data_IF_945263959333
#
_entry.id   IF_945263959333
#
_cell.length_a   1.000
_cell.length_b   1.000
_cell.length_c   1.000
_cell.angle_alpha   90.00
_cell.angle_beta   90.00
_cell.angle_gamma   90.00
#
_symmetry.space_group_name_H-M   'P 1'
#
loop_
_entity.id
_entity.type
_entity.pdbx_description
1 polymer ?
#
# COMPACT_ATOMS: atom_id res chain seq x y z
N UNK A 1 -2.48 -0.92 -15.26
CA UNK A 1 -2.69 -0.27 -13.98
C UNK A 1 -1.68 1.12 -13.69
N UNK A 2 -2.80 1.40 -12.71
CA UNK A 2 -2.07 3.15 -12.50
C UNK A 2 -2.64 3.00 -10.61
N UNK A 3 -1.22 3.00 -10.05
CA UNK A 3 -0.70 2.71 -8.50
C UNK A 3 0.17 3.77 -7.87
N UNK A 4 -0.36 4.52 -7.10
CA UNK A 4 0.19 4.70 -5.88
C UNK A 4 0.71 4.13 -4.29
N UNK A 5 1.95 3.72 -4.30
CA UNK A 5 1.87 3.06 -3.21
C UNK A 5 3.06 3.43 -2.09
N UNK A 6 2.28 4.61 -1.34
CA UNK A 6 2.98 5.29 -0.11
C UNK A 6 3.84 4.17 0.84
N UNK A 7 4.88 4.86 1.20
CA UNK A 7 5.31 3.93 2.57
C UNK A 7 4.61 4.24 3.85
N UNK A 8 4.19 5.58 4.11
CA UNK A 8 3.59 5.78 5.14
C UNK A 8 2.64 7.38 5.04
N UNK A 9 1.56 7.60 5.71
CA UNK A 9 0.51 9.16 5.37
C UNK A 9 1.11 10.01 5.85
N UNK A 10 1.82 10.15 7.05
CA UNK A 10 1.78 11.49 7.96
C UNK A 10 3.37 11.90 7.31
N UNK A 11 3.62 13.01 7.82
CA UNK A 11 4.52 13.75 7.73
C UNK A 11 4.88 14.97 8.73
N UNK A 12 5.72 15.94 9.03
CA UNK A 12 5.48 17.42 9.41
C UNK A 12 4.83 18.35 8.98
N UNK A 13 4.52 17.86 7.54
CA UNK A 13 3.38 19.24 7.08
C UNK A 13 1.87 18.56 7.23
N UNK A 14 1.51 17.47 7.51
CA UNK A 14 0.60 16.80 8.20
C UNK A 14 0.36 15.58 7.07
N UNK A 15 -0.87 15.06 7.34
CA UNK A 15 -2.00 13.95 6.71
C UNK A 15 -1.97 13.68 5.22
N UNK A 16 -0.91 13.14 4.62
CA UNK A 16 -0.50 13.09 2.90
C UNK A 16 -0.17 14.12 2.57
N UNK A 17 0.25 15.06 3.02
CA UNK A 17 0.50 16.31 2.41
C UNK A 17 1.68 16.48 1.65
N UNK A 18 2.68 14.91 2.10
CA UNK A 18 4.30 15.33 1.65
C UNK A 18 3.49 14.32 0.09
N UNK A 19 2.56 13.56 -0.31
CA UNK A 19 2.03 12.90 -1.42
C UNK A 19 1.37 13.30 -2.09
N UNK A 20 0.36 14.45 -2.07
CA UNK A 20 -0.52 15.45 -2.34
C UNK A 20 -0.26 15.95 -4.12
N UNK A 21 1.06 15.92 -4.32
CA UNK A 21 1.48 16.11 -6.04
C UNK A 21 1.20 14.63 -6.55
N UNK A 22 1.86 13.61 -6.19
CA UNK A 22 1.81 12.15 -6.94
C UNK A 22 0.29 12.01 -6.38
N UNK A 23 -0.71 12.22 -5.59
CA UNK A 23 -1.83 11.59 -5.60
C UNK A 23 -2.86 12.43 -6.93
N UNK A 24 -2.87 14.04 -6.85
CA UNK A 24 -3.18 14.89 -8.28
C UNK A 24 -2.71 13.60 -9.43
N UNK A 25 -1.74 13.55 -9.79
CA UNK A 25 -0.86 12.89 -11.08
C UNK A 25 -1.68 11.38 -11.08
N UNK A 26 -1.93 10.88 -10.11
CA UNK A 26 -2.39 9.53 -10.06
C UNK A 26 -3.84 9.35 -11.08
N UNK A 27 -4.56 10.62 -10.04
CA UNK A 27 -6.06 10.83 -10.52
C UNK A 27 -5.98 11.92 -11.93
N UNK A 28 -5.48 12.77 -11.89
CA UNK A 28 -5.21 13.58 -12.86
C UNK A 28 -6.16 13.23 -14.35
N UNK A 29 -6.16 12.08 -14.79
CA UNK A 29 -6.86 11.68 -16.10
C UNK A 29 -8.71 11.39 -15.20
N UNK A 30 -9.20 11.48 -14.17
CA UNK A 30 -10.45 11.20 -13.57
C UNK A 30 -11.16 12.34 -13.66
N UNK A 31 -12.70 12.75 -13.71
CA UNK A 31 -13.31 13.41 -13.93
C UNK A 31 -13.63 14.29 -12.46
N UNK A 32 -14.04 15.43 -12.67
CA UNK A 32 -14.39 16.18 -11.25
C UNK A 32 -15.81 15.31 -10.70
N UNK A 33 -15.69 14.68 -9.67
CA UNK A 33 -16.80 14.15 -8.89
C UNK A 33 -16.82 12.95 -9.04
N UNK A 34 -15.24 11.76 -9.29
CA UNK A 34 -14.96 10.65 -9.57
C UNK A 34 -15.32 9.91 -8.32
N UNK A 35 -16.11 8.62 -8.38
CA UNK A 35 -16.38 8.18 -7.51
C UNK A 35 -15.20 7.38 -6.97
N UNK A 36 -14.91 7.76 -5.15
CA UNK A 36 -13.51 6.75 -5.11
C UNK A 36 -14.25 6.27 -3.66
N UNK A 37 -13.52 4.90 -3.60
CA UNK A 37 -14.25 4.34 -2.45
C UNK A 37 -12.76 4.02 -1.37
N UNK A 38 -13.23 4.45 -0.17
CA UNK A 38 -11.75 4.63 0.81
C UNK A 38 -12.56 3.14 1.40
N UNK A 39 -11.08 2.28 1.93
CA UNK A 39 -10.85 0.85 2.62
C UNK A 39 -10.63 1.12 3.94
N UNK A 40 -11.20 1.09 4.66
CA UNK A 40 -10.69 1.85 6.08
C UNK A 40 -10.26 0.85 7.09
N UNK A 41 -10.57 -0.21 6.36
CA UNK A 41 -10.53 -1.74 7.22
C UNK A 41 -9.03 -2.34 7.81
N UNK A 42 -7.98 -1.10 7.64
CA UNK A 42 -6.89 -1.39 8.63
C UNK A 42 -7.07 -0.63 10.10
N UNK A 43 -7.74 0.25 9.83
CA UNK A 43 -7.95 0.62 11.32
C UNK A 43 -8.54 -0.43 12.66
N UNK A 44 -7.81 -0.45 13.33
CA UNK A 44 -8.21 -1.20 14.35
C UNK A 44 -8.99 -0.49 15.91
N UNK A 45 -8.08 0.63 16.22
CA UNK A 45 -8.46 1.84 17.80
C UNK A 45 -9.15 2.97 17.16
N UNK A 46 -8.89 3.38 15.63
CA UNK A 46 -9.44 4.55 14.80
C UNK A 46 -11.20 3.57 14.69
N UNK A 47 -12.41 4.84 15.14
CA UNK A 47 -12.95 4.57 14.09
C UNK A 47 -13.49 5.08 12.73
N UNK A 48 -14.02 3.84 11.67
CA UNK A 48 -14.16 4.06 10.43
C UNK A 48 -15.01 5.31 9.69
N UNK A 49 -15.80 5.84 10.31
CA UNK A 49 -15.85 7.22 9.81
C UNK A 49 -14.93 7.74 10.09
N UNK A 50 -14.32 8.50 11.36
CA UNK A 50 -13.62 8.96 11.76
C UNK A 50 -12.16 9.09 10.81
N UNK A 51 -12.24 7.93 9.94
CA UNK A 51 -11.19 7.59 9.53
C UNK A 51 -11.25 8.01 7.91
N UNK A 52 -12.43 7.62 7.42
CA UNK A 52 -13.29 8.05 6.09
C UNK A 52 -12.91 9.80 5.88
N UNK A 53 -13.77 10.52 7.23
CA UNK A 53 -13.56 11.93 7.23
C UNK A 53 -12.16 12.26 7.23
N UNK A 54 -11.57 11.94 7.84
CA UNK A 54 -9.64 12.61 7.85
C UNK A 54 -9.39 12.21 6.30
N UNK A 55 -9.11 11.11 5.39
CA UNK A 55 -9.20 10.73 4.18
C UNK A 55 -9.81 11.79 3.34
N UNK A 56 -10.83 12.05 3.49
CA UNK A 56 -11.76 12.75 2.57
C UNK A 56 -11.43 14.34 2.72
N UNK A 57 -11.44 14.51 3.78
CA UNK A 57 -10.54 15.84 4.56
C UNK A 57 -9.11 16.39 3.80
N UNK A 58 -8.28 15.32 4.25
CA UNK A 58 -6.79 15.58 3.45
C UNK A 58 -6.62 15.70 1.63
N UNK A 59 -7.57 14.96 1.07
CA UNK A 59 -7.85 14.73 -0.06
C UNK A 59 -9.25 15.77 -0.54
N UNK A 60 -9.78 16.72 -0.16
CA UNK A 60 -10.44 17.51 -0.42
C UNK A 60 -10.36 18.07 -1.72
N UNK A 61 -9.44 18.56 -1.85
CA UNK A 61 -8.69 19.47 -3.14
C UNK A 61 -8.25 18.46 -4.87
N UNK A 62 -9.00 17.62 -4.25
CA UNK A 62 -8.66 16.45 -5.49
C UNK A 62 -9.58 16.22 -6.17
N UNK A 63 -10.99 16.92 -6.13
CA UNK A 63 -11.95 16.67 -6.36
C UNK A 63 -12.72 15.30 -6.63
N UNK A 64 -12.05 14.17 -5.74
CA UNK A 64 -13.04 13.09 -5.87
C UNK A 64 -14.12 13.19 -4.32
N UNK A 65 -15.19 12.30 -5.12
CA UNK A 65 -16.39 12.21 -4.41
C UNK A 65 -15.82 10.85 -3.50
N UNK A 66 -14.88 11.35 -2.32
CA UNK A 66 -15.15 9.89 -1.31
C UNK A 66 -15.93 9.35 -0.29
N UNK A 67 -16.13 7.91 -0.47
CA UNK A 67 -16.66 7.07 0.39
C UNK A 67 -16.32 6.11 1.16
N UNK A 68 -16.66 6.02 2.65
CA UNK A 68 -15.79 4.62 3.21
C UNK A 68 -16.71 3.75 2.53
N UNK A 69 -15.78 2.58 2.41
CA UNK A 69 -16.67 1.17 1.86
C UNK A 69 -17.35 0.89 3.16
N UNK A 70 -17.20 0.77 4.07
CA UNK A 70 -18.01 -0.08 5.53
C UNK A 70 -19.81 0.90 5.72
N UNK A 71 -19.80 1.95 5.07
CA UNK A 71 -21.08 2.56 4.43
C UNK A 71 -21.75 1.84 3.49
N UNK A 72 -21.39 1.24 2.32
CA UNK A 72 -21.88 1.05 1.38
C UNK A 72 -23.10 0.08 1.73
N UNK A 73 -24.25 0.10 1.05
CA UNK A 73 -25.07 -0.49 1.10
C UNK A 73 -24.71 -1.98 0.15
N UNK A 74 -24.00 -2.10 -0.71
CA UNK A 74 -23.51 -3.25 -1.54
C UNK A 74 -21.79 -3.03 -2.07
N UNK A 75 -21.23 -3.34 -1.14
CA UNK A 75 -19.84 -3.43 -0.85
C UNK A 75 -18.67 -3.84 -2.08
N UNK A 76 -19.50 -4.80 -2.66
CA UNK A 76 -19.06 -5.40 -3.95
C UNK A 76 -19.05 -4.44 -4.92
N UNK A 77 -20.77 -3.78 -5.04
CA UNK A 77 -21.06 -2.75 -6.12
C UNK A 77 -20.54 -1.74 -6.19
N UNK A 78 -20.29 -0.95 -4.59
CA UNK A 78 -19.61 0.21 -4.46
C UNK A 78 -18.03 0.24 -5.12
N UNK A 79 -17.42 -0.91 -4.86
CA UNK A 79 -16.14 -1.35 -5.52
C UNK A 79 -16.26 -1.62 -7.25
N UNK A 80 -16.95 -1.90 -7.84
CA UNK A 80 -17.06 -2.35 -8.81
C UNK A 80 -17.11 -0.92 -10.04
N UNK A 81 -18.10 -0.08 -9.16
CA UNK A 81 -18.33 1.40 -9.75
C UNK A 81 -17.08 2.25 -9.35
N UNK A 82 -16.16 1.84 -8.58
CA UNK A 82 -15.32 3.22 -8.44
C UNK A 82 -14.29 3.58 -9.50
N UNK A 83 -14.15 4.58 -9.51
CA UNK A 83 -12.50 5.33 -10.80
C UNK A 83 -11.60 5.05 -10.07
N UNK A 84 -11.62 5.29 -8.25
CA UNK A 84 -10.31 5.27 -7.49
C UNK A 84 -10.89 4.15 -6.27
N UNK A 85 -9.56 4.07 -6.03
CA UNK A 85 -10.13 2.64 -4.49
C UNK A 85 -8.89 3.19 -3.84
N UNK A 86 -9.03 3.23 -2.46
CA UNK A 86 -8.25 4.34 -1.61
C UNK A 86 -7.99 3.18 -0.49
N UNK A 87 -6.71 2.52 -0.56
CA UNK A 87 -6.55 1.42 0.77
C UNK A 87 -5.66 2.20 1.89
N UNK A 88 -6.39 2.44 3.10
CA UNK A 88 -5.77 2.76 4.31
C UNK A 88 -4.66 1.94 5.08
N UNK A 89 -3.59 2.70 5.76
CA UNK A 89 -2.75 2.01 6.59
C UNK A 89 -3.54 1.83 8.10
N UNK A 90 -2.57 1.20 9.03
CA UNK A 90 -3.16 0.44 10.11
C UNK A 90 -2.63 -1.19 9.99
N UNK A 91 -3.43 -1.91 10.81
CA UNK A 91 -2.93 -3.07 11.14
C UNK A 91 -3.42 -3.98 9.59
N UNK A 92 -2.14 -4.58 8.75
CA UNK A 92 -2.41 -5.69 7.99
C UNK A 92 -3.18 -6.97 7.69
N UNK A 93 -3.01 -7.62 9.00
CA UNK A 93 -3.41 -8.16 9.02
C UNK A 93 -5.27 -8.52 9.05
N UNK A 94 -5.66 -7.41 9.77
CA UNK A 94 -7.00 -7.11 9.92
C UNK A 94 -7.82 -6.45 8.70
N UNK A 95 -6.62 -5.65 7.60
CA UNK A 95 -7.72 -5.49 6.51
C UNK A 95 -7.43 -6.76 5.59
N UNK A 96 -6.62 -7.95 5.53
CA UNK A 96 -6.78 -8.63 4.85
C UNK A 96 -8.13 -9.59 5.14
N UNK A 97 -8.09 -9.94 6.50
CA UNK A 97 -9.18 -11.03 6.84
C UNK A 97 -10.69 -10.23 7.00
N UNK A 98 -10.73 -8.88 7.15
CA UNK A 98 -11.98 -7.78 6.77
C UNK A 98 -12.37 -7.79 5.02
N UNK A 99 -11.22 -8.09 4.07
CA UNK A 99 -11.82 -8.26 2.99
C UNK A 99 -11.55 -9.18 2.34
N UNK A 100 -11.20 -10.47 2.91
CA UNK A 100 -11.88 -11.69 2.83
C UNK A 100 -13.06 -12.08 3.58
N UNK A 101 -13.47 -11.86 4.50
CA UNK A 101 -14.68 -12.19 4.93
C UNK A 101 -15.50 -11.46 4.76
N UNK A 102 -15.65 -10.69 3.21
CA UNK A 102 -16.61 -10.11 3.20
C UNK A 102 -16.76 -10.10 1.47
N UNK A 103 -15.64 -11.31 1.24
CA UNK A 103 -15.47 -11.50 -0.42
C UNK A 103 -15.31 -10.58 -1.46
N UNK A 104 -14.28 -9.33 -0.70
CA UNK A 104 -14.03 -8.34 -1.73
C UNK A 104 -12.69 -7.84 -2.27
N UNK A 105 -11.84 -8.95 -1.95
CA UNK A 105 -10.62 -9.18 -2.25
C UNK A 105 -10.26 -9.16 -3.76
N UNK A 106 -11.14 -10.20 -4.31
CA UNK A 106 -10.71 -10.27 -5.83
C UNK A 106 -11.47 -9.10 -6.45
N UNK A 107 -12.77 -8.80 -5.62
CA UNK A 107 -13.43 -7.65 -6.62
C UNK A 107 -12.22 -6.14 -6.25
N UNK A 108 -11.70 -5.60 -5.28
CA UNK A 108 -10.57 -4.42 -5.45
C UNK A 108 -9.63 -5.11 -6.28
N UNK A 109 -8.88 -6.36 -6.16
CA UNK A 109 -7.81 -7.01 -7.56
C UNK A 109 -8.35 -6.56 -9.12
N UNK A 110 -9.80 -6.96 -9.34
CA UNK A 110 -10.73 -7.27 -10.65
C UNK A 110 -10.77 -5.71 -10.96
N UNK A 111 -11.20 -4.65 -10.25
CA UNK A 111 -11.59 -3.50 -10.54
C UNK A 111 -10.45 -3.03 -10.58
N UNK A 112 -8.89 -2.55 -10.08
CA UNK A 112 -7.85 -2.37 -10.28
C UNK A 112 -7.45 -2.81 -11.96
N UNK A 113 -7.06 -4.00 -12.20
CA UNK A 113 -6.82 -4.11 -13.42
C UNK A 113 -7.62 -4.09 -14.95
N UNK A 114 -9.07 -3.43 -14.02
CA UNK A 114 -9.81 -2.99 -15.54
C UNK A 114 -9.78 -1.26 -15.77
N UNK A 115 -8.63 -0.84 -14.65
CA UNK A 115 -8.11 0.32 -14.87
C UNK A 115 -8.19 1.29 -13.37
N UNK A 116 -9.64 0.99 -12.81
CA UNK A 116 -9.29 2.01 -11.16
C UNK A 116 -8.13 2.26 -11.02
N UNK A 117 -8.01 3.97 -10.14
CA UNK A 117 -6.44 4.35 -10.04
C UNK A 117 -6.64 3.38 -8.33
N UNK A 118 -5.46 3.34 -8.08
CA UNK A 118 -5.30 2.54 -6.68
C UNK A 118 -4.09 3.40 -6.08
N UNK A 119 -4.94 3.69 -4.45
CA UNK A 119 -3.77 5.07 -3.78
C UNK A 119 -3.66 3.53 -2.55
N UNK A 120 -2.48 3.25 -1.73
CA UNK A 120 -2.34 2.66 -0.58
C UNK A 120 -1.25 3.50 -0.16
N UNK A 121 -1.32 3.05 1.38
CA UNK A 121 -0.32 3.72 2.19
C UNK A 121 0.20 2.13 3.60
N UNK A 122 1.05 2.04 3.65
CA UNK A 122 1.68 1.20 4.88
C UNK A 122 1.09 -0.24 4.71
N UNK A 123 -0.40 -0.87 5.58
CA UNK A 123 -0.82 -1.71 5.32
C UNK A 123 -1.85 -1.81 3.93
N UNK A 124 -2.13 -0.87 3.16
CA UNK A 124 -2.62 -0.76 2.12
C UNK A 124 -1.35 -0.75 0.78
N UNK A 125 -0.71 -0.03 0.96
CA UNK A 125 0.89 -0.54 -0.01
C UNK A 125 0.83 -2.35 -0.13
N UNK A 126 1.39 -2.52 1.20
CA UNK A 126 1.52 -4.04 1.59
C UNK A 126 0.86 -5.18 0.74
N UNK A 127 -0.79 -4.72 1.06
CA UNK A 127 -2.26 -5.51 0.00
C UNK A 127 -2.12 -5.81 -1.32
N UNK A 128 -0.92 -4.94 -1.98
CA UNK A 128 -1.15 -4.80 -3.21
C UNK A 128 0.24 -5.61 -3.67
N UNK A 129 0.44 -6.31 -3.04
CA UNK A 129 1.46 -7.56 -3.09
C UNK A 129 1.38 -8.36 -3.25
N UNK A 130 1.98 -9.66 -3.46
CA UNK A 130 1.22 -11.10 -3.55
C UNK A 130 0.84 -11.71 -2.56
N UNK A 131 1.53 -11.27 -1.27
CA UNK A 131 1.25 -11.64 0.18
C UNK A 131 1.71 -10.55 1.00
N UNK A 132 0.55 -10.64 1.83
CA UNK A 132 0.91 -9.85 3.13
C UNK A 132 2.52 -9.98 4.18
N UNK A 133 2.91 -10.98 3.32
CA UNK A 133 3.85 -11.91 4.14
C UNK A 133 5.06 -10.59 4.31
N UNK A 134 5.32 -9.89 4.06
CA UNK A 134 6.30 -8.78 4.18
C UNK A 134 5.79 -7.66 5.02
N UNK A 135 4.73 -7.61 5.81
CA UNK A 135 4.20 -6.81 6.72
C UNK A 135 5.31 -6.57 7.83
N UNK A 136 5.65 -5.41 8.53
CA UNK A 136 5.79 -5.12 10.19
C UNK A 136 5.00 -5.75 11.10
N UNK A 137 3.53 -5.72 11.03
CA UNK A 137 2.45 -5.64 11.69
C UNK A 137 2.59 -7.05 12.39
N UNK A 138 1.89 -6.99 13.67
CA UNK A 138 1.46 -8.01 14.85
C UNK A 138 0.34 -8.42 14.61
N UNK A 139 0.19 -9.88 14.25
CA UNK A 139 -0.92 -10.93 14.21
C UNK A 139 -1.94 -11.15 14.59
N UNK A 140 -2.88 -9.60 14.83
CA UNK A 140 -3.76 -9.48 15.90
C UNK A 140 -4.77 -10.40 15.73
N UNK A 141 -5.18 -11.26 14.11
CA UNK A 141 -6.14 -11.53 14.18
C UNK A 141 -5.70 -12.72 12.84
N UNK A 142 -6.27 -13.94 12.72
CA UNK A 142 -5.91 -14.84 11.97
C UNK A 142 -6.66 -14.46 10.12
N UNK A 143 -6.26 -13.70 9.26
CA UNK A 143 -6.85 -13.47 7.71
C UNK A 143 -7.06 -14.64 7.13
N UNK A 144 -6.84 -16.13 7.66
CA UNK A 144 -7.37 -17.31 6.89
C UNK A 144 -6.16 -17.40 5.77
N UNK A 145 -4.90 -17.30 5.69
CA UNK A 145 -3.82 -17.27 4.34
C UNK A 145 -3.57 -15.94 4.62
N UNK A 146 -2.69 -15.86 3.51
CA UNK A 146 -1.61 -14.72 3.59
C UNK A 146 -1.42 -13.94 2.20
N UNK A 147 -2.40 -15.00 1.31
CA UNK A 147 -2.52 -13.88 -0.29
C UNK A 147 -3.13 -12.74 -0.29
N UNK A 148 -2.36 -11.62 -0.66
CA UNK A 148 -3.34 -10.14 -1.35
C UNK A 148 -3.95 -10.13 -2.78
N UNK A 149 -3.83 -9.07 -3.05
CA UNK A 149 -4.45 -8.75 -4.09
C UNK A 149 -3.63 -8.85 -4.93
N UNK A 150 -2.23 -9.74 -5.17
CA UNK A 150 -1.36 -10.05 -6.74
C UNK A 150 -1.60 -8.82 -7.43
N UNK A 151 -1.31 -7.45 -7.32
CA UNK A 151 -1.22 -6.43 -8.31
C UNK A 151 0.36 -5.69 -8.55
N UNK A 152 0.91 -6.68 -8.15
CA UNK A 152 2.94 -6.33 -8.10
C UNK A 152 3.23 -8.40 -8.75
N UNK A 153 3.98 -8.42 -9.04
CA UNK A 153 4.90 -9.58 -8.83
C UNK A 153 6.22 -9.66 -7.80
N UNK A 154 6.29 -8.55 -7.37
CA UNK A 154 7.17 -8.48 -5.56
C UNK A 154 6.37 -8.11 -4.68
N UNK A 155 7.42 -7.93 -3.43
CA UNK A 155 6.94 -7.59 -2.49
C UNK A 155 7.41 -6.17 -1.54
N UNK A 156 6.62 -5.37 -1.08
CA UNK A 156 6.76 -4.10 -0.63
C UNK A 156 6.87 -4.66 0.85
N UNK A 157 8.20 -4.30 1.71
CA UNK A 157 8.25 -3.93 3.32
C UNK A 157 8.19 -2.15 3.17
N UNK A 158 6.52 -1.79 3.55
CA UNK A 158 6.38 -0.33 4.04
C UNK A 158 6.75 0.11 5.50
N UNK A 159 7.37 1.69 5.62
CA UNK A 159 8.19 1.94 6.74
C UNK A 159 9.85 1.13 6.98
N UNK A 160 10.02 0.90 5.98
CA UNK A 160 11.63 0.06 5.64
C UNK A 160 12.78 1.36 6.21
N UNK A 161 13.00 1.27 7.93
CA UNK A 161 14.71 1.23 7.93
C UNK A 161 15.28 0.18 8.69
N UNK A 162 16.61 0.03 8.34
CA UNK A 162 17.69 -0.32 9.16
C UNK A 162 18.23 0.56 10.85
N UNK A 163 17.63 1.40 10.91
CA UNK A 163 18.11 1.82 12.07
C UNK A 163 18.21 1.17 13.45
N UNK A 164 18.81 0.53 14.10
CA UNK A 164 19.03 0.33 15.07
C UNK A 164 18.91 0.88 16.43
N UNK A 165 18.32 0.75 17.20
CA UNK A 165 17.50 1.91 18.08
C UNK A 165 18.48 1.43 19.53
N UNK A 166 19.39 2.27 20.03
CA UNK A 166 21.04 2.09 21.17
C UNK A 166 19.80 1.00 22.27
N UNK A 167 20.63 -0.16 22.53
CA UNK A 167 20.55 -0.78 23.38
C UNK A 167 19.67 -1.97 23.06
N UNK A 168 19.80 -2.16 21.71
CA UNK A 168 18.41 -3.11 20.34
C UNK A 168 19.34 -3.87 20.49
N UNK A 169 19.63 -5.38 20.57
CA UNK A 169 20.40 -6.73 19.92
C UNK A 169 19.66 -7.20 19.33
N UNK A 170 18.47 -7.20 19.05
CA UNK A 170 17.40 -8.08 18.25
C UNK A 170 18.17 -7.74 16.56
N UNK A 171 17.26 -8.62 15.26
CA UNK A 171 17.56 -8.70 14.13
C UNK A 171 17.15 -7.32 13.68
N UNK A 172 17.94 -6.75 12.81
CA UNK A 172 17.74 -5.15 11.91
C UNK A 172 16.63 -5.62 10.71
N UNK A 173 16.02 -4.55 10.33
CA UNK A 173 14.99 -5.01 9.43
C UNK A 173 15.17 -5.63 7.72
N UNK A 174 16.61 -5.28 7.62
CA UNK A 174 17.17 -5.99 6.17
C UNK A 174 17.38 -7.46 6.81
N UNK A 175 17.75 -8.01 7.72
CA UNK A 175 18.13 -9.23 8.42
C UNK A 175 16.55 -10.36 8.09
N UNK A 176 15.69 -9.47 8.77
CA UNK A 176 14.50 -9.96 8.97
C UNK A 176 13.68 -10.65 6.98
N UNK A 177 14.28 -9.46 6.15
CA UNK A 177 13.78 -9.45 4.93
C UNK A 177 14.78 -10.55 4.00
N UNK A 178 16.18 -10.33 4.73
CA UNK A 178 17.55 -11.40 4.10
C UNK A 178 16.18 -12.94 4.46
N UNK A 179 16.05 -13.07 5.47
CA UNK A 179 15.25 -14.81 5.55
C UNK A 179 14.59 -15.19 5.27
N UNK A 180 13.31 -13.63 4.53
CA UNK A 180 12.01 -14.54 3.65
C UNK A 180 12.85 -14.30 2.31
N UNK A 181 13.78 -13.89 2.09
CA UNK A 181 14.16 -13.73 0.88
C UNK A 181 15.02 -14.77 0.65
N UNK A 182 15.60 -15.70 1.55
CA UNK A 182 16.18 -17.48 2.12
C UNK A 182 15.43 -18.14 1.27
N UNK A 183 14.30 -18.21 1.91
CA UNK A 183 13.02 -18.87 1.76
C UNK A 183 12.07 -19.10 0.68
N UNK A 184 12.43 -17.92 -0.30
CA UNK A 184 11.07 -17.38 -1.08
C UNK A 184 12.51 -16.90 -2.37
N UNK A 185 13.44 -17.71 -2.54
CA UNK A 185 14.26 -16.98 -3.79
C UNK A 185 13.89 -16.17 -4.94
N UNK A 186 12.91 -16.89 -5.16
CA UNK A 186 12.09 -16.07 -6.51
C UNK A 186 11.38 -15.40 -6.38
N UNK A 187 10.71 -14.08 -4.65
CA UNK A 187 10.22 -13.25 -4.75
C UNK A 187 10.84 -11.73 -4.24
N UNK A 188 11.68 -11.41 -5.10
CA UNK A 188 11.89 -9.65 -4.45
C UNK A 188 11.13 -9.51 -3.57
N UNK A 189 11.96 -8.21 -2.52
CA UNK A 189 11.35 -7.68 -1.56
C UNK A 189 11.90 -5.61 -1.85
N UNK A 190 11.15 -4.96 -1.79
CA UNK A 190 11.65 -3.68 -2.02
C UNK A 190 11.50 -3.36 -0.48
N UNK A 191 12.60 -2.52 0.24
CA UNK A 191 12.29 -1.63 1.07
C UNK A 191 12.16 -0.34 1.10
N UNK A 192 10.61 0.29 1.13
CA UNK A 192 10.32 1.37 1.38
C UNK A 192 10.63 1.98 2.15
N UNK A 193 11.83 2.72 2.61
CA UNK A 193 11.90 4.02 3.47
C UNK A 193 10.24 5.25 3.79
N UNK A 194 10.12 5.43 4.67
CA UNK A 194 8.94 6.66 5.00
C UNK A 194 9.22 7.95 4.08
N UNK A 195 8.37 8.63 3.35
CA UNK A 195 8.32 9.75 2.70
C UNK A 195 9.00 9.40 1.23
N UNK A 196 8.36 7.58 0.92
CA UNK A 196 8.94 7.28 -0.64
C UNK A 196 7.86 6.33 -0.86
N UNK A 197 7.57 6.45 -2.21
CA UNK A 197 6.41 5.99 -2.82
C UNK A 197 6.93 5.08 -3.72
N UNK A 198 5.95 4.51 -4.38
CA UNK A 198 6.12 3.46 -5.87
C UNK A 198 4.97 4.17 -6.88
N UNK A 199 5.33 4.49 -8.30
CA UNK A 199 4.43 4.66 -8.77
C UNK A 199 4.10 4.27 -10.01
N UNK A 200 3.20 3.55 -9.92
CA UNK A 200 2.98 2.22 -11.22
C UNK A 200 1.92 2.79 -12.08
N UNK A 201 2.41 3.00 -13.41
CA UNK A 201 1.76 3.23 -14.41
C UNK A 201 1.90 2.06 -15.66
N UNK A 202 1.05 1.27 -16.09
CA UNK A 202 1.50 -0.11 -16.86
C UNK A 202 2.43 -0.89 -16.31
N UNK A 203 3.47 -0.96 -17.32
CA UNK A 203 4.77 -1.89 -16.73
C UNK A 203 6.06 -1.03 -15.94
N UNK A 204 5.39 0.29 -15.90
CA UNK A 204 6.95 1.49 -15.77
C UNK A 204 6.26 1.23 -14.03
N UNK A 205 8.03 1.56 -13.66
CA UNK A 205 7.67 1.24 -11.95
C UNK A 205 8.38 2.78 -11.28
N UNK A 206 8.46 3.91 -11.01
CA UNK A 206 9.39 4.41 -10.34
C UNK A 206 9.40 4.90 -8.96
N UNK A 207 10.26 4.87 -8.05
CA UNK A 207 10.47 4.80 -6.96
C UNK A 207 10.68 6.31 -6.94
N UNK A 208 9.62 7.38 -5.76
CA UNK A 208 9.10 8.58 -5.45
C UNK A 208 10.28 9.16 -4.37
N UNK A 209 10.57 10.13 -3.79
CA UNK A 209 10.77 10.90 -2.62
C UNK A 209 11.88 10.80 -2.62
N UNK A 210 12.81 11.24 -1.54
CA UNK A 210 14.03 11.77 -1.49
C UNK A 210 15.40 10.41 -0.85
N UNK A 211 14.88 9.32 -0.48
CA UNK A 211 15.05 8.51 -0.09
C UNK A 211 15.68 6.93 -1.41
N UNK A 212 16.83 6.51 -1.16
CA UNK A 212 16.84 5.19 -1.57
C UNK A 212 15.80 3.92 -0.79
N UNK A 213 16.09 3.32 -2.08
CA UNK A 213 15.52 1.75 -1.54
C UNK A 213 15.68 0.64 -1.99
N UNK A 214 16.35 -0.22 -0.87
CA UNK A 214 17.24 -1.56 -0.83
C UNK A 214 16.22 -2.76 -1.32
N UNK A 215 16.48 -3.27 -2.52
CA UNK A 215 15.74 -4.70 -3.23
C UNK A 215 16.38 -5.78 -2.71
N UNK A 216 15.76 -6.67 -2.14
CA UNK A 216 16.51 -7.81 -1.86
C UNK A 216 15.90 -9.12 -2.56
N UNK A 217 16.73 -10.26 -2.92
CA UNK A 217 16.62 -11.00 -3.61
C UNK A 217 17.24 -12.26 -3.34
N UNK A 218 16.95 -13.72 -3.16
CA UNK A 218 17.59 -14.48 -2.78
C UNK A 218 18.43 -14.72 -1.34
N UNK A 219 19.77 -14.61 -1.61
CA UNK A 219 20.75 -14.38 -0.90
C UNK A 219 22.00 -13.44 -0.92
N UNK A 220 21.25 -12.88 -2.00
CA UNK A 220 22.18 -11.71 -2.98
C UNK A 220 22.31 -10.31 -1.69
N UNK A 221 23.50 -9.79 -1.88
CA UNK A 221 23.90 -8.53 -1.24
C UNK A 221 22.70 -7.80 -2.00
N UNK A 222 21.59 -6.93 -0.88
CA UNK A 222 20.19 -5.78 -1.30
C UNK A 222 21.35 -4.97 -2.54
N UNK A 223 20.38 -4.79 -3.51
CA UNK A 223 20.36 -3.65 -4.41
C UNK A 223 19.98 -2.67 -4.36
N UNK A 224 20.47 -1.60 -4.51
CA UNK A 224 20.21 -0.04 -3.95
C UNK A 224 19.58 0.82 -5.02
N UNK A 225 17.93 1.01 -5.04
CA UNK A 225 17.58 1.95 -5.92
C UNK A 225 17.43 3.59 -5.37
N UNK A 226 17.88 4.11 -6.21
CA UNK A 226 17.96 6.00 -5.99
C UNK A 226 16.33 5.78 -6.89
N UNK A 227 15.62 7.55 -6.19
CA UNK A 227 15.00 7.64 -6.80
C UNK A 227 15.05 8.26 -8.19
N UNK A 228 13.45 7.48 -8.90
CA UNK A 228 13.20 7.22 -10.73
C UNK A 228 13.20 6.00 -10.98
N UNK A 229 13.43 5.58 -12.44
CA UNK A 229 12.51 4.25 -12.89
C UNK A 229 13.52 3.20 -12.10
N UNK A 230 12.48 2.80 -11.87
CA UNK A 230 13.21 1.09 -11.21
C UNK A 230 12.77 -0.15 -11.97
N UNK A 231 13.74 -1.51 -12.47
CA UNK A 231 13.87 -2.29 -12.72
C UNK A 231 13.83 -3.48 -11.69
N UNK A 232 12.44 -3.97 -11.46
CA UNK A 232 12.55 -5.30 -10.27
C UNK A 232 12.25 -6.55 -11.17
N UNK A 233 12.89 -7.54 -10.90
CA UNK A 233 12.48 -8.79 -11.36
C UNK A 233 11.40 -9.29 -11.05
N UNK A 234 10.59 -10.23 -12.43
CA UNK A 234 9.38 -10.59 -12.46
C UNK A 234 9.85 -12.37 -11.88
#
# INVERSE_FOLDING_TARGET
MNLLLLSNSSSDAGYLVHALPDIRELIASLPQGAPAVFVPYAGVTRDWDDYTALVASALADTGLDIQGLHRAEDPAAALAGAAAIIVGGGNTFNLLGQLRRLGLLDVVARRVREGAAYLGWSAGSNLSCPSICTTNDMPITDPQGFDALGLLSFQINPHYTNAHPPGHRGETRAQRLAEFCTLNPQMPVLGLPEGSALRVRGSQIDLIGPHDAPLFIGREEPRVFRPGPVEIPA
#
